data_IF_123971546020
#
_entry.id   IF_123971546020
#
_cell.length_a   1.000
_cell.length_b   1.000
_cell.length_c   1.000
_cell.angle_alpha   90.00
_cell.angle_beta   90.00
_cell.angle_gamma   90.00
#
_symmetry.space_group_name_H-M   'P 1'
#
loop_
_entity.id
_entity.type
_entity.pdbx_description
1 polymer ?
#
# COMPACT_ATOMS: atom_id res chain seq x y z
N UNK A 1 30.88 34.34 -37.19
CA UNK A 1 30.69 35.20 -36.44
C UNK A 1 29.59 34.14 -35.60
N UNK A 2 30.18 33.27 -34.84
CA UNK A 2 30.46 33.54 -33.34
C UNK A 2 29.37 34.19 -32.60
N UNK A 3 28.97 33.37 -31.70
CA UNK A 3 28.16 33.13 -30.32
C UNK A 3 26.83 33.59 -29.99
N UNK A 4 26.64 33.22 -29.18
CA UNK A 4 25.74 33.09 -28.14
C UNK A 4 24.51 33.24 -28.51
N UNK A 5 23.33 32.53 -27.89
CA UNK A 5 23.06 32.25 -26.19
C UNK A 5 21.32 31.54 -25.84
N UNK A 6 22.07 29.94 -25.29
CA UNK A 6 21.27 29.73 -24.07
C UNK A 6 19.73 29.30 -23.80
N UNK A 7 19.76 27.94 -23.69
CA UNK A 7 18.59 27.21 -22.69
C UNK A 7 17.41 28.10 -22.91
N UNK A 8 16.58 26.98 -23.47
CA UNK A 8 15.15 27.19 -22.51
C UNK A 8 14.53 25.71 -22.80
N UNK A 9 13.99 24.87 -21.44
CA UNK A 9 13.93 23.29 -21.51
C UNK A 9 12.41 23.31 -21.76
N UNK A 10 12.09 22.60 -22.80
CA UNK A 10 11.16 21.43 -22.18
C UNK A 10 9.87 21.45 -21.20
N UNK A 11 8.62 22.16 -22.13
CA UNK A 11 7.59 22.35 -21.53
C UNK A 11 6.81 21.37 -22.58
N UNK A 12 6.71 20.08 -22.29
CA UNK A 12 6.10 19.35 -22.99
C UNK A 12 4.69 18.46 -22.41
N UNK A 13 3.39 19.15 -22.66
CA UNK A 13 2.27 18.01 -22.28
C UNK A 13 2.02 18.00 -21.30
N UNK A 14 1.10 18.36 -20.40
CA UNK A 14 -0.33 17.37 -19.84
C UNK A 14 -0.87 18.65 -19.16
N UNK A 15 -1.69 19.13 -19.81
CA UNK A 15 -3.00 19.60 -19.37
C UNK A 15 -4.33 18.82 -19.84
N UNK A 16 -5.22 18.41 -19.07
CA UNK A 16 -6.08 17.53 -19.25
C UNK A 16 -6.26 16.04 -18.68
N UNK A 17 -6.59 16.36 -17.59
CA UNK A 17 -7.51 15.18 -16.84
C UNK A 17 -8.61 16.01 -15.72
N UNK A 18 -9.25 16.61 -15.67
CA UNK A 18 -10.42 16.78 -15.25
C UNK A 18 -11.24 15.95 -15.13
N UNK A 19 -11.54 15.11 -14.01
CA UNK A 19 -13.02 14.60 -13.76
C UNK A 19 -13.53 13.25 -14.48
N UNK A 20 -12.90 12.20 -13.95
CA UNK A 20 -13.97 11.01 -13.48
C UNK A 20 -13.13 9.39 -13.21
N UNK A 21 -12.68 9.67 -12.16
CA UNK A 21 -11.52 8.45 -11.73
C UNK A 21 -12.06 8.60 -10.28
N UNK A 22 -13.41 7.82 -10.05
CA UNK A 22 -13.33 6.85 -9.00
C UNK A 22 -12.93 5.59 -9.00
N UNK A 23 -11.61 5.45 -9.87
CA UNK A 23 -10.89 3.87 -9.61
C UNK A 23 -10.67 3.55 -8.69
N UNK A 24 -11.22 2.67 -7.95
CA UNK A 24 -10.11 1.47 -7.35
C UNK A 24 -9.07 1.42 -7.44
N UNK A 25 -8.19 2.41 -6.46
CA UNK A 25 -6.55 2.55 -6.88
C UNK A 25 -5.84 1.04 -6.56
N UNK A 26 -6.09 0.32 -7.12
CA UNK A 26 -5.01 -0.91 -6.84
C UNK A 26 -3.44 -0.86 -7.10
N UNK A 27 -2.65 -1.15 -5.96
CA UNK A 27 -1.21 -0.74 -6.04
C UNK A 27 -1.00 -2.13 -6.20
N UNK A 28 0.01 -2.88 -7.63
CA UNK A 28 0.46 -4.04 -7.56
C UNK A 28 1.80 -4.90 -7.32
N UNK A 29 2.30 -3.17 -6.68
CA UNK A 29 3.70 -3.30 -6.63
C UNK A 29 4.27 -2.59 -5.08
N UNK A 30 5.24 -3.74 -4.77
CA UNK A 30 5.81 -2.69 -3.11
C UNK A 30 7.23 -2.51 -4.29
N UNK A 31 8.01 -1.04 -3.87
CA UNK A 31 9.75 -0.91 -4.56
C UNK A 31 10.63 -2.17 -3.86
N UNK A 32 11.39 -2.13 -4.12
CA UNK A 32 12.30 -2.91 -3.80
C UNK A 32 12.64 -3.02 -2.24
N UNK A 33 12.51 -1.77 -1.44
CA UNK A 33 12.36 -1.78 0.04
C UNK A 33 11.25 -1.64 0.65
N UNK A 34 10.15 -2.74 -0.11
CA UNK A 34 8.71 -3.44 0.36
C UNK A 34 8.05 -1.80 0.48
N UNK A 35 8.32 -0.92 0.11
CA UNK A 35 7.08 0.66 0.30
C UNK A 35 5.93 0.81 -0.52
N UNK A 36 4.81 0.88 -0.29
CA UNK A 36 3.32 1.35 -1.16
C UNK A 36 2.99 2.06 -0.41
N UNK A 37 2.91 3.08 -1.57
CA UNK A 37 1.80 4.59 -1.19
C UNK A 37 0.58 3.89 -1.80
N UNK A 38 -0.46 4.78 -1.17
CA UNK A 38 -1.61 4.44 -1.53
C UNK A 38 -2.27 6.13 -1.79
N UNK A 39 -2.43 6.43 -2.91
CA UNK A 39 -3.92 7.70 -2.65
C UNK A 39 -4.91 7.67 -2.07
N UNK A 40 -5.39 8.37 -1.81
CA UNK A 40 -6.44 8.35 -1.04
C UNK A 40 -7.45 9.30 -2.09
N UNK A 41 -8.53 8.35 -2.23
CA UNK A 41 -9.30 9.06 -3.59
C UNK A 41 -10.40 10.42 -3.28
N UNK A 42 -10.54 10.09 -1.82
CA UNK A 42 -10.94 11.23 -1.54
C UNK A 42 -10.99 11.63 0.17
N UNK A 43 -11.29 12.14 1.12
CA UNK A 43 -11.05 12.51 1.93
C UNK A 43 -12.20 11.58 2.73
N UNK A 44 -11.96 10.93 4.15
CA UNK A 44 -13.03 10.09 4.59
C UNK A 44 -13.57 10.76 5.13
N UNK A 45 -15.14 10.64 5.62
CA UNK A 45 -16.42 10.96 5.72
C UNK A 45 -15.47 10.68 7.49
N UNK A 46 -16.75 11.34 8.37
CA UNK A 46 -16.32 11.61 10.16
C UNK A 46 -16.90 10.23 10.44
N UNK A 47 -18.04 9.06 9.68
CA UNK A 47 -18.39 8.28 10.20
C UNK A 47 -17.70 7.30 9.83
N UNK A 48 -16.82 7.30 8.62
CA UNK A 48 -15.77 6.53 8.46
C UNK A 48 -14.32 6.18 9.12
N UNK A 49 -13.89 4.61 8.91
CA UNK A 49 -12.75 4.41 9.12
C UNK A 49 -12.62 3.71 7.40
N UNK A 50 -10.80 4.52 7.58
CA UNK A 50 -10.02 3.74 6.00
C UNK A 50 -9.67 2.73 6.71
N UNK A 51 -9.90 1.73 6.09
CA UNK A 51 -8.80 0.23 6.13
C UNK A 51 -7.89 0.26 4.84
N UNK A 52 -6.74 -0.52 4.83
CA UNK A 52 -5.88 -1.23 3.78
C UNK A 52 -6.16 -2.83 3.95
N UNK A 53 -6.83 -3.06 2.48
CA UNK A 53 -7.34 -4.30 2.07
C UNK A 53 -5.73 -4.98 1.41
N UNK A 54 -5.27 -6.12 1.69
CA UNK A 54 -3.60 -6.48 1.27
C UNK A 54 -4.53 -7.78 0.34
N UNK A 55 -4.01 -8.07 -0.84
CA UNK A 55 -4.07 -9.31 -1.24
C UNK A 55 -3.05 -9.94 -1.50
N UNK A 56 -2.81 -11.01 -0.21
CA UNK A 56 -1.41 -11.94 -0.59
C UNK A 56 -1.86 -13.20 -1.51
N UNK A 57 -0.35 -13.43 -1.55
CA UNK A 57 -0.37 -14.82 -2.78
C UNK A 57 0.51 -15.41 -2.05
N UNK A 58 1.31 -16.92 -2.43
CA UNK A 58 1.68 -17.83 -1.83
C UNK A 58 2.63 -17.16 -1.18
N UNK A 59 2.80 -17.64 0.16
CA UNK A 59 3.74 -17.01 1.46
C UNK A 59 4.95 -18.40 1.82
N UNK A 60 5.47 -18.29 1.96
CA UNK A 60 6.41 -19.29 2.46
C UNK A 60 6.09 -20.24 3.77
N UNK A 61 5.95 -21.18 3.83
CA UNK A 61 5.79 -21.67 5.44
C UNK A 61 5.80 -21.17 6.51
N UNK A 62 4.73 -20.85 7.73
CA UNK A 62 5.55 -20.43 9.04
C UNK A 62 6.15 -18.90 8.35
N UNK A 63 5.85 -18.24 7.15
CA UNK A 63 6.13 -16.65 7.44
C UNK A 63 4.78 -16.03 7.64
N UNK A 64 4.76 -14.72 7.27
CA UNK A 64 3.51 -13.61 7.79
C UNK A 64 4.38 -11.88 6.85
N UNK A 65 2.99 -11.22 6.51
CA UNK A 65 3.63 -10.15 6.04
C UNK A 65 3.50 -9.34 7.38
N UNK A 66 4.41 -8.87 7.83
CA UNK A 66 4.47 -7.44 8.84
C UNK A 66 3.84 -5.94 8.40
N UNK A 67 2.99 -5.13 8.11
CA UNK A 67 2.13 -4.09 7.68
C UNK A 67 3.37 -3.06 9.22
N UNK A 68 3.16 -1.74 8.07
CA UNK A 68 4.25 -0.80 8.99
C UNK A 68 4.02 0.33 8.76
N UNK A 69 4.16 1.39 9.18
CA UNK A 69 3.71 2.51 8.75
C UNK A 69 5.64 2.99 8.82
N UNK A 70 5.74 4.63 7.92
CA UNK A 70 7.21 5.12 7.49
C UNK A 70 7.50 5.26 8.85
N UNK A 71 7.08 5.40 10.24
CA UNK A 71 7.98 6.15 11.23
C UNK A 71 7.91 4.60 12.05
N UNK A 72 8.22 3.24 11.43
CA UNK A 72 8.51 2.10 11.96
C UNK A 72 6.89 1.22 12.91
N UNK A 73 5.86 1.83 13.58
CA UNK A 73 5.00 1.14 13.92
C UNK A 73 4.48 0.11 13.30
N UNK A 74 3.77 -0.89 13.67
CA UNK A 74 3.31 -2.07 13.04
C UNK A 74 2.16 -1.43 12.99
N UNK A 75 0.96 -1.68 11.90
CA UNK A 75 0.06 -1.40 11.96
C UNK A 75 -0.86 -2.83 12.13
N UNK A 76 -0.37 -4.08 11.38
CA UNK A 76 -0.90 -5.51 11.29
C UNK A 76 -0.07 -5.89 11.15
N UNK A 77 -0.79 -7.13 10.66
CA UNK A 77 0.30 -8.69 10.48
C UNK A 77 -1.04 -9.54 9.34
N UNK A 78 -0.65 -9.83 8.05
CA UNK A 78 -1.21 -10.72 7.30
C UNK A 78 -0.41 -12.20 7.24
N UNK A 79 -1.24 -12.86 8.03
CA UNK A 79 -0.61 -14.15 8.57
C UNK A 79 -1.57 -15.35 8.08
N UNK A 80 -1.31 -16.28 7.17
CA UNK A 80 -2.26 -17.26 6.82
C UNK A 80 -1.98 -18.05 7.20
N UNK A 81 -3.87 -18.46 8.01
CA UNK A 81 -3.62 -19.71 8.90
C UNK A 81 -4.74 -20.77 7.61
N UNK A 82 -4.08 -22.01 7.86
CA UNK A 82 -4.72 -23.52 7.28
C UNK A 82 -4.46 -23.33 5.75
N UNK A 83 -3.87 -22.31 4.76
CA UNK A 83 -3.72 -22.45 3.49
C UNK A 83 -2.97 -23.39 3.14
N UNK A 84 -3.63 -23.92 2.22
CA UNK A 84 -2.59 -25.24 1.42
C UNK A 84 -1.31 -24.78 0.94
N UNK A 85 0.02 -25.84 0.65
CA UNK A 85 0.77 -25.29 0.65
C UNK A 85 0.57 -24.85 -1.18
N UNK A 86 1.29 -24.06 -1.36
CA UNK A 86 0.88 -23.66 -3.30
C UNK A 86 -0.06 -22.45 -3.21
N UNK A 87 -0.91 -22.48 -2.20
CA UNK A 87 -2.44 -21.75 -2.50
C UNK A 87 -2.45 -20.16 -2.04
N UNK A 88 -2.79 -19.16 -2.82
CA UNK A 88 -2.81 -17.56 -2.28
C UNK A 88 -3.38 -17.71 -0.86
N UNK A 89 -2.76 -16.57 -0.25
CA UNK A 89 -3.08 -16.28 1.32
C UNK A 89 -4.47 -15.79 1.22
N UNK A 90 -4.97 -15.20 0.42
CA UNK A 90 -6.64 -14.52 0.49
C UNK A 90 -6.12 -12.65 0.59
N UNK A 91 -7.19 -12.49 1.20
CA UNK A 91 -7.47 -11.17 1.32
C UNK A 91 -7.55 -10.38 2.87
N UNK A 92 -6.73 -9.60 3.10
CA UNK A 92 -6.65 -9.52 4.43
C UNK A 92 -6.91 -7.81 4.84
N UNK A 93 -7.80 -7.47 6.02
CA UNK A 93 -8.07 -5.55 6.14
C UNK A 93 -7.38 -5.46 7.27
N UNK A 94 -6.66 -4.41 7.30
CA UNK A 94 -5.66 -3.55 8.13
C UNK A 94 -6.49 -2.36 8.43
N UNK A 95 -7.07 -1.91 9.93
CA UNK A 95 -7.08 -0.69 9.92
C UNK A 95 -5.92 0.07 10.26
N UNK A 96 -6.49 1.17 9.30
CA UNK A 96 -5.33 2.50 9.48
C UNK A 96 -5.81 3.58 10.30
N UNK A 97 -4.77 3.90 11.61
CA UNK A 97 -5.35 5.14 12.22
C UNK A 97 -5.20 6.31 11.46
N UNK A 98 -5.91 7.19 11.92
CA UNK A 98 -6.09 8.62 11.40
C UNK A 98 -4.56 9.24 10.94
N UNK A 99 -3.36 9.30 11.79
CA UNK A 99 -2.00 9.84 12.43
C UNK A 99 -1.18 9.07 10.33
N UNK A 100 -1.66 7.98 10.15
CA UNK A 100 -0.99 7.58 8.89
C UNK A 100 -1.53 7.97 7.68
N UNK A 101 -2.57 8.53 7.62
CA UNK A 101 -3.19 9.46 6.36
C UNK A 101 -2.72 10.63 6.34
N UNK A 102 -2.03 11.07 5.78
CA UNK A 102 -1.21 12.15 5.79
C UNK A 102 -1.25 12.74 4.25
N UNK A 103 -1.09 13.96 3.69
CA UNK A 103 -1.08 14.64 2.68
C UNK A 103 -2.02 13.85 1.08
N UNK A 104 -3.17 13.41 1.60
CA UNK A 104 -3.87 12.36 0.66
C UNK A 104 -3.61 11.39 0.57
N UNK A 105 -3.40 10.91 1.08
CA UNK A 105 -2.25 9.17 0.67
C UNK A 105 -1.63 8.67 2.02
N UNK A 106 -1.35 7.46 1.69
CA UNK A 106 -0.95 6.52 3.03
C UNK A 106 0.36 5.64 2.29
N UNK A 107 1.65 5.64 3.42
CA UNK A 107 2.71 5.06 3.04
C UNK A 107 2.66 4.58 3.87
N UNK A 108 2.60 3.01 3.21
CA UNK A 108 3.26 1.59 4.26
C UNK A 108 4.25 1.12 4.01
N UNK A 109 4.89 0.44 4.91
CA UNK A 109 6.35 -0.40 4.39
C UNK A 109 5.94 -2.33 4.93
N UNK A 110 6.29 -3.16 4.01
CA UNK A 110 5.87 -4.06 4.18
C UNK A 110 7.56 -5.21 4.22
N UNK A 111 7.03 -5.77 5.61
CA UNK A 111 8.04 -6.85 5.88
C UNK A 111 7.40 -8.16 6.03
N UNK A 112 8.62 -9.48 4.77
CA UNK A 112 7.95 -10.69 5.25
C UNK A 112 9.29 -11.12 6.38
N UNK A 113 8.40 -11.75 7.16
CA UNK A 113 8.92 -12.38 8.36
C UNK A 113 8.59 -14.03 8.36
N UNK A 114 10.07 -14.74 8.13
CA UNK A 114 9.93 -16.20 8.10
C UNK A 114 10.17 -16.38 9.50
N UNK A 115 9.55 -17.40 10.32
CA UNK A 115 10.13 -18.17 11.62
C UNK A 115 11.16 -18.83 11.32
N UNK A 116 12.38 -18.53 11.74
CA UNK A 116 14.13 -19.52 11.56
C UNK A 116 14.37 -18.19 10.81
N UNK A 117 14.24 -16.98 10.42
CA UNK A 117 15.04 -16.91 9.17
C UNK A 117 15.87 -15.65 9.64
N UNK A 118 16.96 -15.37 9.45
CA UNK A 118 17.67 -14.27 10.81
C UNK A 118 17.87 -12.94 10.08
N UNK A 119 16.70 -12.88 9.43
CA UNK A 119 16.54 -10.95 9.23
C UNK A 119 14.61 -11.30 8.22
N UNK A 120 14.19 -9.74 8.03
CA UNK A 120 13.30 -9.31 7.06
C UNK A 120 13.65 -8.98 5.88
N UNK A 121 12.72 -8.90 4.85
CA UNK A 121 12.84 -8.62 3.58
C UNK A 121 11.68 -8.24 2.68
N UNK A 122 11.47 -7.40 1.99
CA UNK A 122 10.04 -7.21 0.81
C UNK A 122 9.60 -8.55 0.76
N UNK A 123 8.60 -8.41 0.74
CA UNK A 123 7.67 -9.46 0.03
C UNK A 123 7.86 -8.99 -1.57
N UNK A 124 7.93 -10.60 -2.27
CA UNK A 124 8.15 -10.73 -3.57
C UNK A 124 6.71 -10.16 -4.61
N UNK A 125 6.40 -10.02 -5.78
CA UNK A 125 5.22 -9.91 -6.53
C UNK A 125 4.22 -11.17 -6.64
N UNK A 126 5.12 -12.38 -6.03
CA UNK A 126 4.28 -13.64 -6.04
C UNK A 126 3.47 -13.13 -4.47
N UNK A 127 4.02 -12.61 -3.42
CA UNK A 127 3.91 -12.89 -2.10
C UNK A 127 3.08 -11.98 -1.57
N UNK A 128 3.10 -10.62 -3.02
CA UNK A 128 2.37 -9.25 -2.47
C UNK A 128 1.32 -9.08 -3.81
N UNK A 129 0.11 -9.42 -3.46
CA UNK A 129 -0.53 -8.89 -5.17
C UNK A 129 -1.00 -7.92 -5.45
N UNK A 130 -1.09 -7.57 -4.27
CA UNK A 130 -1.47 -5.86 -3.76
C UNK A 130 -2.28 -5.17 -2.98
N UNK A 131 -2.33 -4.12 -2.88
CA UNK A 131 -3.33 -3.57 -1.95
C UNK A 131 -3.94 -2.22 -2.53
N UNK A 132 -5.26 -1.73 -1.80
CA UNK A 132 -6.20 -0.78 -1.88
C UNK A 132 -6.82 -0.16 -0.45
N UNK A 133 -7.58 0.94 -0.71
CA UNK A 133 -7.66 1.32 0.45
C UNK A 133 -9.30 1.23 0.25
N UNK A 134 -9.90 0.92 1.45
CA UNK A 134 -11.40 0.78 1.64
C UNK A 134 -11.88 1.54 2.35
N UNK A 135 -13.01 1.97 2.78
CA UNK A 135 -14.12 3.15 3.47
C UNK A 135 -15.30 2.16 4.02
N UNK A 136 -14.99 1.83 5.44
CA UNK A 136 -16.05 1.44 5.73
C UNK A 136 -16.90 2.38 7.47
N UNK A 137 -18.39 2.23 6.69
CA UNK A 137 -19.29 3.38 7.70
C UNK A 137 -18.72 2.69 9.26
N UNK A 138 -18.33 3.69 10.46
CA UNK A 138 -18.65 3.20 11.61
C UNK A 138 -20.04 3.74 12.33
N UNK A 139 -20.41 2.56 13.00
CA UNK A 139 -21.33 3.12 13.83
C UNK A 139 -21.10 3.29 15.48
N UNK A 140 -21.22 5.11 15.92
CA UNK A 140 -20.37 5.13 17.09
C UNK A 140 -21.77 4.34 17.85
N UNK A 141 -20.69 4.04 19.09
CA UNK A 141 -21.57 3.06 20.26
C UNK A 141 -21.70 4.12 21.03
N UNK A 142 -23.11 4.62 21.48
CA UNK A 142 -23.88 5.45 22.06
C UNK A 142 -24.20 4.65 23.59
#
# INVERSE_FOLDING_TARGET
MEMMLKRFTLVIFASLCLFLGGGIQYSHAADLAGQVTLALPRTPAHDEAVRVRISAGVLPRRSSIVVRSMDGRILGTVSPFGVRPGQPSGVYTIPLPERVLKDGKVSLVLQLKQKGAKGVRAPSAEEFLGAELVYIPITPFD
#
